data_IF_963106713647
#
_entry.id   IF_963106713647
#
_cell.length_a   1.000
_cell.length_b   1.000
_cell.length_c   1.000
_cell.angle_alpha   90.00
_cell.angle_beta   90.00
_cell.angle_gamma   90.00
#
_symmetry.space_group_name_H-M   'P 1'
#
loop_
_entity.id
_entity.type
_entity.pdbx_description
1 polymer ?
#
# COMPACT_ATOMS: atom_id res chain seq x y z
N UNK A 1 13.70 -27.14 3.43
CA UNK A 1 15.04 -26.64 3.32
C UNK A 1 15.84 -27.27 2.42
N UNK A 2 16.47 -26.44 1.31
CA UNK A 2 16.95 -26.86 0.42
C UNK A 2 18.47 -26.26 0.44
N UNK A 3 19.30 -27.08 0.92
CA UNK A 3 20.74 -26.53 0.76
C UNK A 3 21.16 -26.44 -0.73
N UNK A 4 21.41 -25.37 -0.92
CA UNK A 4 22.78 -25.34 -2.24
C UNK A 4 23.85 -25.08 -2.37
N UNK A 5 24.58 -26.15 -3.12
CA UNK A 5 26.24 -25.92 -3.08
C UNK A 5 26.73 -24.77 -3.52
N UNK A 6 25.97 -24.11 -3.95
CA UNK A 6 26.83 -22.65 -4.35
C UNK A 6 26.03 -21.25 -3.70
N UNK A 7 25.41 -21.44 -3.28
CA UNK A 7 25.08 -20.13 -2.72
C UNK A 7 24.52 -19.92 -1.29
N UNK A 8 25.51 -18.84 -0.42
CA UNK A 8 25.61 -18.39 0.84
C UNK A 8 24.20 -17.88 1.14
N UNK A 9 22.98 -18.08 0.84
CA UNK A 9 21.74 -18.18 1.78
C UNK A 9 20.76 -18.73 0.97
N UNK A 10 20.00 -18.54 2.20
CA UNK A 10 18.19 -19.86 2.28
C UNK A 10 17.14 -19.63 1.34
N UNK A 11 16.39 -20.44 0.86
CA UNK A 11 15.42 -20.18 0.23
C UNK A 11 14.10 -20.53 0.80
N UNK A 12 13.29 -20.17 0.49
CA UNK A 12 11.69 -21.07 0.89
C UNK A 12 11.65 -21.95 -0.21
N UNK A 13 10.02 -22.74 0.25
CA UNK A 13 9.44 -23.33 -1.09
C UNK A 13 9.40 -23.07 -2.21
N UNK A 14 8.62 -21.67 -2.39
CA UNK A 14 8.63 -20.75 -3.49
C UNK A 14 9.53 -20.47 -4.03
N UNK A 15 10.90 -20.58 -3.50
CA UNK A 15 12.19 -20.13 -4.11
C UNK A 15 12.50 -18.58 -4.11
N UNK A 16 11.56 -17.66 -2.94
CA UNK A 16 12.22 -16.86 -2.35
C UNK A 16 13.03 -16.78 -0.93
N UNK A 17 13.86 -15.89 -1.38
CA UNK A 17 15.13 -15.87 -0.07
C UNK A 17 13.94 -15.71 1.30
N UNK A 18 14.41 -16.50 2.34
CA UNK A 18 13.86 -16.87 3.64
C UNK A 18 14.56 -15.78 4.46
N UNK A 19 15.59 -15.36 4.29
CA UNK A 19 16.08 -14.09 4.68
C UNK A 19 16.13 -13.01 3.87
N UNK A 20 15.12 -11.81 4.29
CA UNK A 20 15.28 -10.64 3.00
C UNK A 20 16.55 -9.88 2.87
N UNK A 21 17.61 -9.87 4.79
CA UNK A 21 18.37 -9.03 4.98
C UNK A 21 19.68 -9.70 4.08
N UNK A 22 19.47 -11.03 3.39
CA UNK A 22 20.84 -12.13 2.94
C UNK A 22 20.75 -11.27 1.33
N UNK A 23 19.89 -9.99 1.15
CA UNK A 23 19.78 -9.77 -0.35
C UNK A 23 21.44 -9.21 -0.98
N UNK A 24 21.37 -9.64 -1.87
CA UNK A 24 22.71 -8.73 -2.78
C UNK A 24 22.21 -9.25 -4.33
N UNK A 25 23.15 -8.48 -4.99
CA UNK A 25 22.87 -8.53 -6.48
C UNK A 25 23.78 -10.30 -6.88
N UNK A 26 24.29 -10.59 -6.01
CA UNK A 26 24.67 -11.99 -6.65
C UNK A 26 23.52 -13.00 -6.06
N UNK A 27 23.04 -12.82 -5.10
CA UNK A 27 21.65 -13.60 -4.53
C UNK A 27 20.56 -13.62 -5.65
N UNK A 28 20.42 -12.12 -5.74
CA UNK A 28 19.48 -11.61 -7.61
C UNK A 28 19.56 -12.33 -8.36
N UNK A 29 20.93 -12.41 -9.17
CA UNK A 29 21.49 -12.53 -10.11
C UNK A 29 21.44 -14.74 -10.04
N UNK A 30 21.35 -15.52 -8.95
CA UNK A 30 21.11 -16.91 -9.09
C UNK A 30 19.65 -17.08 -8.93
N UNK A 31 18.88 -16.07 -7.87
CA UNK A 31 17.29 -16.80 -8.39
C UNK A 31 16.68 -16.37 -9.41
N UNK A 32 17.62 -15.56 -10.18
CA UNK A 32 17.02 -15.21 -11.43
C UNK A 32 17.86 -16.37 -12.29
N UNK A 33 18.11 -16.63 -12.08
CA UNK A 33 18.89 -17.93 -13.60
C UNK A 33 18.00 -19.06 -12.86
N UNK A 34 17.49 -19.46 -11.47
CA UNK A 34 17.06 -20.93 -11.38
C UNK A 34 15.62 -20.76 -11.75
N UNK A 35 15.02 -19.41 -12.41
CA UNK A 35 13.88 -19.02 -13.08
C UNK A 35 13.85 -18.83 -14.35
N UNK A 36 15.35 -19.40 -15.34
CA UNK A 36 15.58 -19.33 -16.29
C UNK A 36 15.84 -18.02 -17.01
N UNK A 37 15.81 -16.86 -15.97
CA UNK A 37 16.00 -15.47 -16.40
C UNK A 37 17.44 -14.77 -16.31
N UNK A 38 17.98 -14.03 -17.83
CA UNK A 38 18.91 -13.57 -17.55
C UNK A 38 18.94 -11.71 -17.39
N UNK A 39 19.28 -11.65 -15.92
CA UNK A 39 18.93 -9.62 -15.58
C UNK A 39 20.25 -9.10 -16.55
N UNK A 40 19.18 -8.35 -17.46
CA UNK A 40 19.88 -7.58 -18.11
C UNK A 40 19.77 -5.83 -17.34
N UNK A 41 20.07 -4.72 -17.86
CA UNK A 41 19.70 -3.20 -17.63
C UNK A 41 18.64 -2.93 -17.03
N UNK A 42 17.46 -3.34 -17.78
CA UNK A 42 15.86 -2.84 -17.72
C UNK A 42 15.51 -4.16 -16.65
N UNK A 43 16.21 -5.48 -16.37
CA UNK A 43 15.45 -5.52 -15.36
C UNK A 43 16.13 -5.18 -13.64
N UNK A 44 17.92 -4.42 -13.87
CA UNK A 44 17.65 -4.10 -12.70
C UNK A 44 17.08 -2.68 -12.17
N UNK A 45 17.00 -2.17 -13.66
CA UNK A 45 16.54 -1.01 -13.20
C UNK A 45 14.84 -1.20 -12.40
N UNK A 46 14.32 -1.79 -12.66
CA UNK A 46 13.34 -2.93 -12.16
C UNK A 46 12.86 -3.37 -10.73
N UNK A 47 14.30 -4.13 -10.48
CA UNK A 47 14.76 -4.29 -9.27
C UNK A 47 15.00 -3.60 -8.23
N UNK A 48 15.83 -2.41 -8.80
CA UNK A 48 16.30 -1.50 -8.00
C UNK A 48 15.06 -0.53 -7.23
N UNK A 49 14.23 -0.20 -8.24
CA UNK A 49 13.28 0.76 -8.27
C UNK A 49 12.15 -0.04 -6.92
N UNK A 50 11.57 -1.42 -6.82
CA UNK A 50 11.28 -2.62 -5.88
C UNK A 50 11.86 -1.91 -4.53
N UNK A 51 13.24 -2.25 -4.56
CA UNK A 51 14.40 -2.51 -3.49
C UNK A 51 14.23 -1.24 -2.82
N UNK A 52 14.38 0.05 -3.67
CA UNK A 52 14.56 1.61 -2.60
C UNK A 52 13.09 1.66 -2.31
N UNK A 53 12.18 1.26 -3.13
CA UNK A 53 10.86 1.55 -2.60
C UNK A 53 10.24 0.73 -1.10
N UNK A 54 10.51 -0.63 -1.27
CA UNK A 54 10.88 -1.07 -0.16
C UNK A 54 11.53 -0.93 0.89
N UNK A 55 12.39 -0.55 0.95
CA UNK A 55 13.69 0.21 2.18
C UNK A 55 12.84 1.52 2.84
N UNK A 56 12.42 2.16 1.88
CA UNK A 56 11.49 3.55 2.23
C UNK A 56 10.55 3.37 2.78
N UNK A 57 9.74 2.63 2.41
CA UNK A 57 8.09 2.07 2.73
C UNK A 57 7.82 0.78 4.00
N UNK A 58 8.78 0.38 3.45
CA UNK A 58 8.59 -1.11 4.50
C UNK A 58 7.43 -2.27 3.64
N UNK A 59 6.59 -1.72 2.94
CA UNK A 59 5.81 -2.07 1.71
C UNK A 59 6.48 -2.03 0.27
N UNK A 60 6.30 -3.36 -0.82
CA UNK A 60 6.56 -3.32 -2.15
C UNK A 60 5.70 -2.70 -3.38
N UNK A 61 6.04 -2.02 -3.88
CA UNK A 61 5.08 -1.31 -4.82
C UNK A 61 4.19 -2.51 -5.64
N UNK A 62 3.06 -1.90 -5.74
CA UNK A 62 2.00 -2.31 -6.69
C UNK A 62 2.06 -1.94 -7.90
N UNK A 63 2.04 -2.94 -8.97
CA UNK A 63 2.37 -2.50 -10.39
C UNK A 63 2.20 -1.29 -10.94
N UNK A 64 1.24 -0.57 -10.51
CA UNK A 64 1.11 0.80 -11.19
C UNK A 64 1.79 2.04 -10.55
N UNK A 65 1.91 1.50 -9.55
CA UNK A 65 3.00 2.52 -8.71
C UNK A 65 4.27 2.10 -8.55
N UNK A 66 5.01 0.78 -9.17
CA UNK A 66 6.02 0.55 -9.75
C UNK A 66 5.98 1.23 -10.90
N UNK A 67 5.35 1.29 -11.98
CA UNK A 67 5.59 1.78 -13.00
C UNK A 67 5.70 3.74 -12.87
N UNK A 68 4.73 4.28 -12.17
CA UNK A 68 4.74 5.66 -11.82
C UNK A 68 6.25 5.49 -11.23
N UNK A 69 7.26 5.01 -10.32
CA UNK A 69 8.17 5.21 -9.72
C UNK A 69 9.23 5.22 -11.19
N UNK A 70 9.08 4.07 -11.71
CA UNK A 70 9.93 3.58 -12.73
C UNK A 70 10.05 4.65 -13.68
N UNK A 71 8.68 5.58 -14.40
CA UNK A 71 9.21 6.63 -15.21
C UNK A 71 9.47 7.67 -14.83
N UNK A 72 9.50 7.75 -13.30
CA UNK A 72 9.93 8.37 -13.07
C UNK A 72 12.21 8.95 -12.76
N UNK A 73 12.00 7.58 -12.77
CA UNK A 73 13.40 7.40 -12.59
C UNK A 73 14.19 7.17 -13.68
N UNK A 74 13.76 6.66 -14.87
CA UNK A 74 14.20 6.38 -16.10
C UNK A 74 13.45 7.12 -17.14
N UNK A 75 12.89 8.56 -17.44
CA UNK A 75 12.07 9.38 -18.18
C UNK A 75 12.69 8.62 -19.72
N UNK A 76 13.51 8.37 -19.94
CA UNK A 76 13.97 7.93 -21.50
C UNK A 76 13.86 6.75 -21.68
N UNK A 77 13.44 5.62 -20.53
CA UNK A 77 12.84 4.44 -20.83
C UNK A 77 11.72 4.49 -21.01
N UNK A 78 10.98 3.31 -21.70
CA UNK A 78 9.41 2.83 -21.65
C UNK A 78 8.83 1.57 -20.63
N UNK A 79 8.42 2.09 -19.90
CA UNK A 79 8.07 1.09 -18.96
C UNK A 79 6.17 0.67 -18.83
N UNK A 80 6.00 0.48 -19.07
CA UNK A 80 4.33 -0.67 -19.54
C UNK A 80 4.24 -1.73 -19.43
N UNK A 81 3.02 -2.36 -19.10
CA UNK A 81 2.85 -3.70 -18.62
C UNK A 81 3.39 -4.72 -19.89
N UNK A 82 3.62 -4.74 -21.01
CA UNK A 82 4.55 -5.32 -22.29
C UNK A 82 5.69 -5.42 -22.13
N UNK A 83 6.22 -4.72 -21.54
CA UNK A 83 7.49 -4.11 -21.62
C UNK A 83 7.91 -4.91 -20.03
N UNK A 84 6.74 -4.78 -19.15
CA UNK A 84 7.50 -5.66 -17.73
C UNK A 84 6.77 -7.01 -17.89
N UNK A 85 6.27 -7.40 -18.87
CA UNK A 85 5.51 -8.66 -18.94
C UNK A 85 7.03 -9.64 -19.78
N UNK A 86 7.91 -8.54 -21.01
CA UNK A 86 8.71 -9.26 -21.45
C UNK A 86 9.93 -9.17 -20.53
N UNK A 87 10.25 -8.70 -19.61
CA UNK A 87 11.15 -8.81 -18.83
C UNK A 87 11.39 -9.92 -17.90
N UNK A 88 9.75 -9.80 -17.21
CA UNK A 88 9.76 -10.79 -16.14
C UNK A 88 8.50 -11.75 -17.25
N UNK A 89 8.37 -12.70 -17.63
CA UNK A 89 7.87 -13.66 -18.27
C UNK A 89 6.78 -14.65 -17.12
N UNK A 90 7.52 -14.78 -15.70
CA UNK A 90 6.43 -15.08 -14.48
C UNK A 90 5.49 -14.16 -13.78
N UNK A 91 5.82 -12.98 -14.37
CA UNK A 91 5.12 -11.82 -13.60
C UNK A 91 6.19 -10.75 -12.56
N UNK A 92 6.29 -9.31 -12.73
CA UNK A 92 7.34 -8.82 -12.07
C UNK A 92 6.89 -8.61 -10.95
N UNK A 93 5.40 -9.22 -10.49
CA UNK A 93 4.90 -9.06 -8.96
C UNK A 93 4.82 -10.38 -8.25
N UNK A 94 5.48 -11.19 -8.98
CA UNK A 94 5.53 -12.43 -8.76
C UNK A 94 7.15 -12.89 -8.82
N UNK A 95 7.32 -12.75 -9.92
CA UNK A 95 9.09 -13.25 -10.26
C UNK A 95 9.91 -11.74 -10.12
N UNK A 96 9.40 -10.43 -10.31
CA UNK A 96 10.41 -9.67 -10.08
C UNK A 96 10.45 -9.39 -8.39
N UNK A 97 9.26 -9.02 -7.99
CA UNK A 97 9.77 -9.17 -6.53
C UNK A 97 10.12 -10.28 -5.65
N UNK A 98 10.27 -11.62 -6.03
CA UNK A 98 10.93 -12.70 -5.49
C UNK A 98 12.75 -12.45 -5.56
N UNK A 99 13.18 -11.73 -7.22
CA UNK A 99 14.82 -11.91 -7.64
C UNK A 99 14.66 -10.47 -6.59
N UNK A 100 14.43 -9.73 -6.72
CA UNK A 100 14.13 -8.48 -5.73
C UNK A 100 14.33 -8.33 -4.31
N UNK A 101 14.36 -10.01 -3.52
CA UNK A 101 14.43 -9.86 -2.35
C UNK A 101 13.31 -9.15 -1.38
N UNK A 102 12.09 -8.72 -2.08
CA UNK A 102 10.56 -8.16 -1.11
C UNK A 102 9.42 -8.83 -1.22
N UNK A 103 8.31 -8.71 0.13
CA UNK A 103 7.04 -9.70 -0.10
C UNK A 103 6.76 -9.07 -1.79
N UNK A 104 5.69 -10.07 -2.08
CA UNK A 104 4.80 -10.13 -2.93
C UNK A 104 3.33 -8.81 -2.05
N UNK A 105 3.75 -7.78 -3.28
CA UNK A 105 2.56 -6.85 -3.08
C UNK A 105 1.22 -7.21 -3.05
N UNK A 106 0.76 -7.11 -2.20
CA UNK A 106 -1.36 -7.39 -2.03
C UNK A 106 -1.94 -5.69 -1.93
N UNK A 107 -3.60 -6.13 -2.51
CA UNK A 107 -3.67 -5.41 -2.90
C UNK A 107 -4.81 -5.05 -1.24
N UNK A 108 -5.51 -4.21 -0.76
CA UNK A 108 -6.61 -4.51 0.35
C UNK A 108 -7.84 -5.23 0.67
N UNK A 109 -8.38 -5.03 -1.22
CA UNK A 109 -8.91 -6.39 -1.23
C UNK A 109 -8.88 -7.86 -1.33
N UNK A 110 -7.61 -8.05 -1.27
CA UNK A 110 -7.05 -9.39 -1.38
C UNK A 110 -6.95 -9.48 0.30
N UNK A 111 -6.25 -8.58 1.31
CA UNK A 111 -6.40 -8.82 2.66
C UNK A 111 -7.77 -8.87 3.12
N UNK A 112 -8.83 -8.01 3.06
CA UNK A 112 -10.04 -8.04 3.20
C UNK A 112 -10.61 -9.34 3.52
N UNK A 113 -10.14 -10.55 2.65
CA UNK A 113 -11.10 -11.88 2.80
C UNK A 113 -10.85 -12.21 4.73
N UNK A 114 -9.65 -12.11 5.07
CA UNK A 114 -9.18 -12.33 6.55
C UNK A 114 -9.41 -11.38 7.69
N UNK A 115 -9.62 -9.93 7.42
CA UNK A 115 -10.09 -9.26 8.35
C UNK A 115 -11.61 -9.20 8.74
N UNK A 116 -12.11 -9.95 8.73
CA UNK A 116 -13.86 -10.13 8.74
C UNK A 116 -14.01 -10.72 10.21
N UNK A 117 -12.89 -11.77 10.52
CA UNK A 117 -12.76 -11.71 11.86
C UNK A 117 -12.29 -11.77 13.30
N UNK A 118 -11.66 -10.03 12.73
CA UNK A 118 -10.77 -9.23 14.50
C UNK A 118 -11.97 -8.87 15.49
N UNK A 119 -11.37 -8.91 16.43
CA UNK A 119 -12.80 -8.27 17.53
C UNK A 119 -12.07 -7.04 17.67
N UNK A 120 -12.91 -6.17 18.38
CA UNK A 120 -12.31 -4.39 18.14
C UNK A 120 -11.99 -4.51 19.83
N UNK A 121 -11.18 -3.63 19.68
CA UNK A 121 -10.92 -3.02 21.05
C UNK A 121 -11.76 -2.17 22.55
N UNK A 122 -11.87 -2.26 23.98
CA UNK A 122 -13.40 -1.56 23.86
C UNK A 122 -12.59 0.25 23.72
N UNK A 123 -13.80 1.28 23.55
CA UNK A 123 -14.26 2.27 23.76
C UNK A 123 -13.16 3.32 22.69
N UNK A 124 -13.76 2.84 21.74
CA UNK A 124 -13.82 3.35 20.24
C UNK A 124 -14.45 4.17 20.24
N UNK A 125 -14.30 5.68 19.62
CA UNK A 125 -15.13 6.59 19.03
C UNK A 125 -15.51 6.61 17.75
N UNK A 126 -15.44 5.67 17.07
CA UNK A 126 -15.37 4.99 15.74
C UNK A 126 -16.62 3.99 15.41
N UNK A 127 -17.44 3.81 14.46
CA UNK A 127 -18.60 3.00 14.24
C UNK A 127 -18.35 1.24 14.64
N UNK A 128 -18.85 0.57 15.16
CA UNK A 128 -18.29 -0.94 15.00
C UNK A 128 -19.37 -2.28 14.20
N UNK A 129 -19.19 -2.76 13.68
CA UNK A 129 -20.25 -3.80 13.05
C UNK A 129 -21.12 -2.74 12.35
N UNK A 130 -21.84 -2.04 12.37
CA UNK A 130 -23.04 -1.63 11.76
C UNK A 130 -24.00 -0.09 12.28
N UNK A 131 -23.81 0.88 11.50
CA UNK A 131 -24.52 2.13 11.75
C UNK A 131 -25.72 2.25 10.75
N UNK A 132 -26.66 2.89 11.47
CA UNK A 132 -27.73 3.58 10.23
C UNK A 132 -27.87 5.32 10.42
N UNK A 133 -27.77 5.09 8.75
CA UNK A 133 -27.53 6.74 8.13
C UNK A 133 -28.50 6.67 7.19
N UNK A 134 -29.25 7.83 7.10
CA UNK A 134 -30.55 8.00 5.60
C UNK A 134 -31.06 7.14 5.87
N UNK A 135 -31.69 6.07 6.64
CA UNK A 135 -32.56 5.58 7.06
C UNK A 135 -32.48 3.95 6.31
N UNK A 136 -30.83 4.34 5.91
CA UNK A 136 -30.37 2.96 5.54
C UNK A 136 -29.09 2.11 6.75
N UNK A 137 -28.79 1.48 6.64
CA UNK A 137 -28.03 0.49 7.57
C UNK A 137 -26.79 0.27 6.63
N UNK A 138 -25.46 0.46 7.10
CA UNK A 138 -24.14 0.68 7.00
C UNK A 138 -22.97 -0.13 7.29
N UNK A 139 -22.98 -1.32 7.36
CA UNK A 139 -21.44 -2.09 7.33
C UNK A 139 -20.40 -1.56 7.47
N UNK A 140 -19.55 -1.68 8.24
CA UNK A 140 -17.98 -0.96 9.13
C UNK A 140 -17.55 -2.25 9.30
N UNK A 141 -15.93 -2.84 8.99
CA UNK A 141 -15.14 -3.77 9.68
C UNK A 141 -14.85 -2.98 11.43
N UNK A 142 -13.90 -3.77 12.21
CA UNK A 142 -13.58 -3.43 13.33
C UNK A 142 -13.01 -2.54 13.54
N UNK A 143 -12.28 -1.59 12.27
CA UNK A 143 -11.55 -0.65 12.41
C UNK A 143 -12.61 0.86 12.38
N UNK A 144 -13.58 0.16 12.07
CA UNK A 144 -15.05 1.48 11.82
C UNK A 144 -14.40 1.81 10.34
N UNK A 145 -14.30 1.07 9.37
CA UNK A 145 -13.96 1.10 7.51
C UNK A 145 -15.08 0.76 6.94
N UNK A 146 -15.37 1.38 5.97
CA UNK A 146 -16.95 0.97 4.94
C UNK A 146 -16.93 -0.21 4.79
N UNK A 147 -17.65 -1.15 4.65
CA UNK A 147 -17.40 -2.82 3.73
C UNK A 147 -17.76 -2.01 2.59
N UNK A 148 -18.96 -1.66 2.12
CA UNK A 148 -19.36 -1.09 1.13
C UNK A 148 -18.99 0.25 0.79
N UNK A 149 -17.82 0.49 -0.20
CA UNK A 149 -16.90 1.76 -0.42
C UNK A 149 -17.87 2.33 -1.18
N UNK A 150 -18.47 1.61 -2.23
CA UNK A 150 -19.71 2.41 -3.40
C UNK A 150 -20.96 2.98 -2.83
N UNK A 151 -21.18 2.70 -1.73
CA UNK A 151 -22.18 3.42 -1.04
C UNK A 151 -21.88 4.98 -0.42
N UNK A 152 -20.02 5.02 -0.37
CA UNK A 152 -20.18 6.68 0.54
C UNK A 152 -19.88 7.41 -0.38
N UNK A 153 -20.56 8.73 0.47
CA UNK A 153 -20.70 10.08 -0.57
C UNK A 153 -20.90 11.50 0.83
N UNK A 154 -20.48 12.54 0.27
CA UNK A 154 -19.94 13.62 0.90
C UNK A 154 -20.90 13.59 2.64
N UNK A 155 -22.53 13.42 2.31
CA UNK A 155 -23.36 13.91 3.49
C UNK A 155 -22.72 12.23 4.18
N UNK A 156 -22.45 10.75 4.10
CA UNK A 156 -21.89 10.30 5.04
C UNK A 156 -20.48 10.51 5.40
N UNK A 157 -19.69 11.20 5.03
CA UNK A 157 -18.26 11.61 5.39
C UNK A 157 -18.36 12.42 6.31
N UNK A 158 -19.09 13.80 5.96
CA UNK A 158 -19.33 14.53 7.59
C UNK A 158 -19.93 13.69 8.37
N UNK A 159 -21.22 12.99 8.64
CA UNK A 159 -21.55 12.23 9.32
C UNK A 159 -20.75 11.26 10.45
N UNK A 160 -19.68 10.52 9.81
CA UNK A 160 -18.22 9.98 9.88
C UNK A 160 -17.68 10.66 10.71
N UNK A 161 -17.10 11.58 10.08
CA UNK A 161 -16.03 12.86 10.88
C UNK A 161 -16.53 13.71 11.70
N UNK A 162 -17.89 13.68 12.27
CA UNK A 162 -18.39 14.38 13.38
C UNK A 162 -18.39 13.53 14.45
N UNK A 163 -18.94 12.18 14.05
CA UNK A 163 -18.65 10.74 15.53
C UNK A 163 -16.97 10.32 15.74
N UNK A 164 -16.37 11.24 14.86
CA UNK A 164 -14.66 11.24 15.60
C UNK A 164 -14.51 12.63 15.99
N UNK A 165 -15.07 13.54 16.11
CA UNK A 165 -15.50 14.86 16.85
C UNK A 165 -14.50 15.66 15.82
N UNK A 166 -14.27 15.26 14.16
CA UNK A 166 -14.06 16.32 13.15
C UNK A 166 -15.15 17.09 12.43
N UNK A 167 -15.11 18.14 12.54
CA UNK A 167 -15.64 19.20 11.10
C UNK A 167 -14.87 19.33 10.17
N UNK A 168 -15.51 18.69 8.93
CA UNK A 168 -14.52 18.75 7.69
C UNK A 168 -14.77 20.37 6.72
N UNK A 169 -13.97 20.94 6.79
CA UNK A 169 -13.00 21.93 6.01
C UNK A 169 -12.97 21.44 4.78
N UNK A 170 -12.66 22.62 3.68
CA UNK A 170 -11.70 22.21 2.31
C UNK A 170 -10.68 21.60 2.61
N UNK A 171 -9.49 21.81 3.45
CA UNK A 171 -8.54 21.34 3.59
C UNK A 171 -8.64 19.47 3.76
N UNK A 172 -9.59 19.16 4.68
CA UNK A 172 -10.03 18.01 5.05
C UNK A 172 -10.52 17.16 3.69
N UNK A 173 -11.52 17.99 3.17
CA UNK A 173 -12.17 17.75 1.60
C UNK A 173 -11.13 17.19 0.73
N UNK A 174 -9.66 17.95 0.41
CA UNK A 174 -8.77 17.99 -0.14
C UNK A 174 -7.91 16.50 0.36
N UNK A 175 -7.93 16.16 1.54
CA UNK A 175 -7.11 14.70 1.78
C UNK A 175 -7.91 13.64 1.16
N UNK A 176 -9.21 13.98 1.47
CA UNK A 176 -10.36 12.96 1.65
C UNK A 176 -10.33 12.20 0.22
N UNK A 177 -10.76 13.66 -0.86
CA UNK A 177 -10.57 13.31 -2.69
C UNK A 177 -9.25 12.87 -2.83
N UNK A 178 -8.11 12.63 -2.30
CA UNK A 178 -6.40 12.16 -1.86
C UNK A 178 -6.77 11.22 -2.04
N UNK A 179 -7.01 10.61 -0.80
CA UNK A 179 -7.45 9.14 -0.78
C UNK A 179 -7.87 7.97 -1.14
N UNK A 180 -9.14 8.44 -1.91
CA UNK A 180 -9.96 8.02 -2.32
C UNK A 180 -9.77 7.94 -3.87
N UNK A 181 -8.76 9.08 -4.44
CA UNK A 181 -8.21 8.94 -5.71
C UNK A 181 -7.09 8.03 -6.06
N UNK A 182 -6.23 7.87 -4.92
CA UNK A 182 -5.35 6.94 -4.85
C UNK A 182 -5.88 5.50 -4.06
N UNK A 183 -6.67 5.30 -3.64
CA UNK A 183 -7.35 4.15 -3.52
C UNK A 183 -7.84 3.27 -4.91
N UNK A 184 -8.79 4.29 -5.57
CA UNK A 184 -9.03 3.62 -6.67
C UNK A 184 -8.15 3.87 -8.00
N UNK A 185 -7.09 4.33 -7.85
CA UNK A 185 -6.46 4.22 -8.66
C UNK A 185 -5.16 2.75 -8.06
N UNK A 186 -4.96 2.82 -7.38
CA UNK A 186 -3.71 1.46 -6.89
C UNK A 186 -3.79 0.63 -6.03
N UNK A 187 -5.70 1.11 -5.75
CA UNK A 187 -6.06 -0.32 -4.86
C UNK A 187 -5.81 -0.36 -3.79
N UNK A 188 -4.83 0.45 -2.91
CA UNK A 188 -4.24 0.06 -1.68
C UNK A 188 -4.17 1.51 -0.62
N UNK A 189 -4.97 1.74 -0.30
CA UNK A 189 -4.86 2.60 1.02
C UNK A 189 -3.81 3.24 1.89
N UNK A 190 -3.12 4.60 1.48
CA UNK A 190 -1.49 4.64 1.75
C UNK A 190 -1.14 4.97 3.18
N UNK A 191 -0.26 3.99 3.45
CA UNK A 191 0.31 4.54 5.00
C UNK A 191 0.86 6.12 5.13
N UNK A 192 0.99 6.40 6.13
CA UNK A 192 1.51 7.79 6.22
C UNK A 192 2.49 8.93 5.36
N UNK A 193 3.27 7.71 5.39
CA UNK A 193 4.86 8.25 4.39
C UNK A 193 4.50 8.17 2.73
N UNK A 194 3.60 7.32 2.53
CA UNK A 194 3.01 6.85 0.83
C UNK A 194 2.26 8.38 0.60
N UNK A 195 1.45 8.42 1.67
CA UNK A 195 0.81 10.08 1.68
C UNK A 195 1.13 11.22 1.25
N UNK A 196 1.88 11.62 2.48
CA UNK A 196 2.79 12.39 2.30
C UNK A 196 3.60 12.42 1.27
N UNK A 197 4.38 11.58 0.70
CA UNK A 197 5.08 11.61 -0.75
C UNK A 197 4.06 11.99 -1.94
N UNK A 198 3.13 11.19 -1.95
CA UNK A 198 2.47 11.53 -2.80
C UNK A 198 1.75 12.96 -2.81
N UNK A 199 1.57 13.43 -1.73
CA UNK A 199 0.59 14.43 -2.07
C UNK A 199 1.77 15.48 -2.03
N UNK A 200 2.94 15.73 -1.28
CA UNK A 200 4.09 16.35 -1.65
C UNK A 200 4.08 16.53 -3.31
N UNK A 201 4.11 15.73 -3.96
CA UNK A 201 4.37 15.39 -5.54
C UNK A 201 2.97 15.95 -6.03
N UNK A 202 2.08 16.13 -5.81
CA UNK A 202 1.01 16.23 -6.70
C UNK A 202 0.72 17.68 -6.46
N UNK A 203 0.49 17.92 -4.64
CA UNK A 203 -0.60 19.45 -4.36
C UNK A 203 0.96 20.70 -3.80
N UNK A 204 2.01 20.00 -3.44
CA UNK A 204 3.33 20.65 -2.97
C UNK A 204 3.27 20.63 -0.86
N UNK A 205 4.20 20.97 -1.00
CA UNK A 205 5.05 20.75 0.52
C UNK A 205 3.97 21.23 1.82
N UNK A 206 3.81 22.29 1.49
CA UNK A 206 2.81 23.43 2.05
C UNK A 206 1.73 22.58 2.83
N UNK A 207 0.75 22.68 1.98
CA UNK A 207 -0.46 21.24 2.38
C UNK A 207 -0.53 19.67 2.56
N UNK A 208 1.20 19.31 2.59
CA UNK A 208 0.89 17.98 2.51
C UNK A 208 2.01 17.66 4.07
N UNK A 209 2.43 19.16 4.79
CA UNK A 209 3.27 18.55 5.81
C UNK A 209 3.18 17.66 6.75
N UNK A 210 3.38 16.94 7.64
CA UNK A 210 2.76 15.82 8.39
C UNK A 210 2.36 17.06 9.99
N UNK A 211 3.06 18.32 10.35
CA UNK A 211 2.10 19.18 11.67
C UNK A 211 0.51 19.47 10.90
N UNK A 212 0.30 19.98 9.42
CA UNK A 212 -0.34 20.00 9.01
C UNK A 212 -1.54 19.01 8.82
N UNK A 213 -1.04 18.05 8.41
CA UNK A 213 -2.03 16.79 8.55
C UNK A 213 -2.47 16.03 9.66
N UNK A 214 -1.68 16.29 10.60
CA UNK A 214 -2.57 15.54 11.86
C UNK A 214 -2.96 16.47 12.46
N UNK A 215 -3.17 18.06 12.06
CA UNK A 215 -3.98 19.09 12.81
C UNK A 215 -5.29 19.05 12.72
N UNK A 216 -5.11 18.03 10.80
CA UNK A 216 -6.74 18.05 9.99
C UNK A 216 -6.98 16.14 10.82
N UNK A 217 -6.54 15.75 11.05
CA UNK A 217 -6.63 13.81 11.14
C UNK A 217 -6.01 13.65 12.62
N UNK A 218 -6.44 14.13 14.04
CA UNK A 218 -5.29 14.05 15.20
C UNK A 218 -5.11 12.72 15.59
N UNK A 219 -6.02 11.48 15.35
CA UNK A 219 -5.57 10.41 15.15
C UNK A 219 -4.85 9.42 14.45
N UNK A 220 -4.42 10.26 13.22
CA UNK A 220 -3.31 9.75 11.91
C UNK A 220 -4.14 10.31 10.54
N UNK A 221 -3.66 10.54 9.46
CA UNK A 221 -4.17 11.12 8.07
C UNK A 221 -4.21 9.65 7.66
N UNK A 222 -3.70 8.69 7.54
CA UNK A 222 -4.27 7.56 6.87
C UNK A 222 -5.03 6.44 7.80
N UNK A 223 -4.90 6.65 8.71
CA UNK A 223 -5.65 5.83 9.56
C UNK A 223 -7.00 6.11 9.94
N UNK A 224 -7.40 7.50 10.16
CA UNK A 224 -8.55 8.45 10.31
C UNK A 224 -9.00 8.87 8.98
N UNK A 225 -8.37 9.56 8.04
CA UNK A 225 -8.53 9.89 6.65
C UNK A 225 -9.29 8.66 5.89
N UNK A 226 -8.29 7.89 5.84
CA UNK A 226 -9.26 6.54 4.76
C UNK A 226 -10.25 6.07 5.67
N UNK A 227 -10.87 6.12 7.05
CA UNK A 227 -11.83 5.79 7.71
C UNK A 227 -12.98 6.57 7.12
N UNK A 228 -12.89 7.69 7.42
CA UNK A 228 -14.06 8.86 7.08
C UNK A 228 -14.11 9.01 5.77
N UNK A 229 -12.70 8.80 4.31
CA UNK A 229 -12.81 8.53 3.05
C UNK A 229 -13.60 7.76 2.41
N UNK A 230 -13.77 6.73 4.01
CA UNK A 230 -15.18 5.17 3.52
C UNK A 230 -14.57 4.12 2.58
N UNK A 231 -12.59 4.27 3.02
CA UNK A 231 -11.66 3.35 2.38
C UNK A 231 -11.35 2.07 3.53
N UNK A 232 -11.00 1.03 3.01
CA UNK A 232 -9.93 0.15 4.13
C UNK A 232 -9.11 0.53 4.93
N UNK A 233 -8.60 -0.19 5.86
CA UNK A 233 -7.76 0.08 6.81
C UNK A 233 -6.03 0.03 5.78
N UNK A 234 -5.25 1.01 5.91
CA UNK A 234 -3.97 0.79 5.59
C UNK A 234 -2.83 0.14 6.08
N UNK A 235 -2.22 -0.87 5.07
CA UNK A 235 -1.62 -2.08 5.01
C UNK A 235 -0.35 -1.83 6.09
N UNK A 236 0.10 -2.55 7.44
CA UNK A 236 1.19 -2.21 7.61
C UNK A 236 0.85 -1.45 9.11
N UNK A 237 -0.13 -0.86 9.50
CA UNK A 237 -0.66 -0.02 10.27
C UNK A 237 -0.91 -1.43 11.67
N UNK A 238 -0.04 -2.23 11.75
CA UNK A 238 -0.22 -2.83 13.04
C UNK A 238 -0.81 -2.19 14.40
N UNK A 239 -1.67 -2.38 14.88
CA UNK A 239 -2.19 -1.72 16.27
C UNK A 239 -1.39 -2.09 17.20
N UNK A 240 -0.42 -0.72 17.06
CA UNK A 240 0.52 -1.08 18.38
C UNK A 240 -0.82 0.48 19.48
N UNK A 241 -1.50 -0.05 19.75
CA UNK A 241 -2.66 0.01 21.09
C UNK A 241 -1.69 -0.67 21.97
N UNK A 242 -0.79 -0.57 22.29
CA UNK A 242 -0.49 -1.29 23.93
C UNK A 242 0.15 0.29 24.83
#
# INVERSE_FOLDING_TARGET
MLLTEDSSFEVLADGRLANLSEWNKSAAQTLASRDGLTLDDGHWQVIDVMRDYYQAFNVPPIKKLLIRELKKRHPADVFDDATLQNLFPGGVLVQGSKIAGVPIPMMDVELERETYQAKAAPNVAHFMGSFNFDGETFAVTHTGNLVELHRWNSRLAEYMAKQEGIELTEEHWEVLNFLREFYFTYGVSPMVKILMRYMIEDIGPERASKEHLYSLFPKGPSRQGSRIAGLPAPQGCLDLDI
#
